data_IF_895577741244
#
_entry.id   IF_895577741244
#
_cell.length_a   1.000
_cell.length_b   1.000
_cell.length_c   1.000
_cell.angle_alpha   90.00
_cell.angle_beta   90.00
_cell.angle_gamma   90.00
#
_symmetry.space_group_name_H-M   'P 1'
#
loop_
_entity.id
_entity.type
_entity.pdbx_description
1 polymer ?
#
# COMPACT_ATOMS: atom_id res chain seq x y z
N UNK A 1 -42.41 -19.15 74.24
CA UNK A 1 -42.61 -19.35 72.60
C UNK A 1 -41.97 -18.71 71.98
N UNK A 2 -40.51 -19.34 71.41
CA UNK A 2 -39.71 -18.73 70.48
C UNK A 2 -39.76 -18.94 68.96
N UNK A 3 -39.74 -17.85 67.88
CA UNK A 3 -40.00 -18.14 67.04
C UNK A 3 -38.52 -17.82 66.44
N UNK A 4 -37.96 -18.96 65.66
CA UNK A 4 -36.88 -19.08 65.18
C UNK A 4 -37.31 -18.34 63.69
N UNK A 5 -36.36 -17.46 63.18
CA UNK A 5 -36.71 -16.94 61.78
C UNK A 5 -35.08 -17.33 61.23
N UNK A 6 -35.53 -18.09 59.80
CA UNK A 6 -34.76 -18.88 59.07
C UNK A 6 -34.36 -17.65 57.67
N UNK A 7 -33.20 -17.29 57.66
CA UNK A 7 -33.06 -16.55 56.45
C UNK A 7 -32.11 -17.40 55.66
N UNK A 8 -33.07 -17.08 54.66
CA UNK A 8 -32.91 -17.36 52.99
C UNK A 8 -31.34 -16.76 52.68
N UNK A 9 -29.97 -17.17 52.33
CA UNK A 9 -29.32 -16.52 51.39
C UNK A 9 -28.90 -17.11 50.28
N UNK A 10 -29.74 -16.66 49.14
CA UNK A 10 -29.40 -17.00 47.29
C UNK A 10 -28.02 -16.70 47.13
N UNK A 11 -27.64 -17.38 46.33
CA UNK A 11 -26.11 -16.93 46.10
C UNK A 11 -26.46 -16.22 44.70
N UNK A 12 -25.50 -15.35 44.84
CA UNK A 12 -25.83 -14.18 43.26
C UNK A 12 -24.34 -15.01 42.31
N UNK A 13 -25.10 -15.90 41.56
CA UNK A 13 -23.96 -16.06 40.18
C UNK A 13 -23.45 -15.13 39.51
N UNK A 14 -22.23 -14.64 39.63
CA UNK A 14 -21.75 -13.68 38.73
C UNK A 14 -21.01 -14.51 37.48
N UNK A 15 -22.19 -13.95 36.68
CA UNK A 15 -21.43 -14.46 35.09
C UNK A 15 -20.03 -13.55 34.65
N UNK A 16 -19.11 -14.11 34.44
CA UNK A 16 -17.67 -13.87 33.94
C UNK A 16 -18.26 -13.33 32.96
N UNK A 17 -17.89 -12.11 31.79
CA UNK A 17 -17.97 -12.35 30.57
C UNK A 17 -16.39 -11.91 30.44
N UNK A 18 -16.08 -13.39 29.80
CA UNK A 18 -14.65 -13.06 28.83
C UNK A 18 -15.01 -13.01 27.57
N UNK A 19 -14.47 -11.56 27.48
CA UNK A 19 -13.70 -10.65 25.78
C UNK A 19 -13.15 -11.43 25.51
N UNK A 20 -13.72 -12.13 24.52
CA UNK A 20 -12.78 -12.82 23.52
C UNK A 20 -11.78 -12.04 22.85
N UNK A 21 -10.44 -11.41 22.49
CA UNK A 21 -9.89 -10.37 22.14
C UNK A 21 -9.59 -11.22 20.31
N UNK A 22 -10.37 -10.62 19.95
CA UNK A 22 -10.32 -11.31 18.01
C UNK A 22 -8.87 -10.81 17.65
N UNK A 23 -8.19 -11.66 17.87
CA UNK A 23 -6.88 -11.63 17.35
C UNK A 23 -6.78 -11.48 15.70
N UNK A 24 -7.04 -10.18 15.22
CA UNK A 24 -6.90 -9.88 13.57
C UNK A 24 -5.49 -11.13 13.25
N UNK A 25 -5.65 -12.02 12.54
CA UNK A 25 -4.47 -13.12 12.20
C UNK A 25 -4.28 -12.75 10.72
N UNK A 26 -3.27 -12.24 11.43
CA UNK A 26 -1.91 -11.48 9.84
C UNK A 26 -2.69 -12.47 8.68
N UNK A 27 -3.15 -11.77 7.53
CA UNK A 27 -3.34 -13.34 6.18
C UNK A 27 -1.47 -13.20 6.11
N UNK A 28 -2.02 -14.56 6.28
CA UNK A 28 -0.50 -15.71 6.07
C UNK A 28 -0.52 -16.07 4.19
N UNK A 29 -1.49 -16.07 3.32
CA UNK A 29 -0.81 -16.53 2.32
C UNK A 29 -0.59 -15.37 1.18
N UNK A 30 0.07 -15.60 -0.11
CA UNK A 30 -0.02 -14.99 -1.47
C UNK A 30 -1.67 -14.25 -1.65
N UNK A 31 -1.49 -13.14 -1.58
CA UNK A 31 -2.74 -12.53 -2.21
C UNK A 31 -2.24 -11.63 -3.59
N UNK A 32 -3.02 -11.85 -4.91
CA UNK A 32 -2.86 -10.74 -6.07
C UNK A 32 -4.13 -10.28 -6.30
N UNK A 33 -4.20 -8.65 -6.65
CA UNK A 33 -5.28 -7.93 -7.06
C UNK A 33 -4.99 -7.81 -8.86
N UNK A 34 -5.37 -8.56 -9.59
CA UNK A 34 -5.98 -8.44 -11.17
C UNK A 34 -6.45 -7.09 -11.28
N UNK A 35 -7.68 -6.69 -10.34
CA UNK A 35 -8.94 -6.18 -10.18
C UNK A 35 -9.91 -6.41 -11.90
N UNK A 36 -9.43 -7.49 -12.38
CA UNK A 36 -10.94 -8.39 -13.47
C UNK A 36 -12.28 -8.55 -12.88
N UNK A 37 -12.44 -8.33 -11.34
CA UNK A 37 -13.41 -9.06 -11.04
C UNK A 37 -14.34 -7.59 -10.21
N UNK A 38 -13.28 -6.49 -10.68
CA UNK A 38 -14.01 -5.03 -10.07
C UNK A 38 -14.82 -4.27 -11.24
N UNK A 39 -15.61 -3.55 -10.93
CA UNK A 39 -16.56 -2.80 -12.09
C UNK A 39 -16.07 -1.74 -12.39
N UNK A 40 -15.77 -1.75 -13.67
CA UNK A 40 -15.08 -0.57 -14.58
C UNK A 40 -15.95 0.75 -14.45
N UNK A 41 -14.81 1.99 -14.10
CA UNK A 41 -15.57 3.21 -13.56
C UNK A 41 -15.53 3.12 -11.93
N UNK A 42 -15.94 2.15 -11.38
CA UNK A 42 -15.29 2.22 -9.65
C UNK A 42 -14.19 2.30 -9.19
N UNK A 43 -14.39 2.56 -8.06
CA UNK A 43 -13.03 2.37 -7.06
C UNK A 43 -12.90 0.86 -6.69
N UNK A 44 -11.33 0.47 -7.03
CA UNK A 44 -11.37 -0.80 -6.98
C UNK A 44 -12.02 -1.22 -5.51
N UNK A 45 -12.15 -3.10 -5.29
CA UNK A 45 -12.37 -3.38 -3.91
C UNK A 45 -11.23 -3.76 -2.91
N UNK A 46 -11.11 -3.77 -1.80
CA UNK A 46 -9.92 -4.23 -0.83
C UNK A 46 -9.16 -2.72 -0.64
N UNK A 47 -8.90 -1.48 -1.22
CA UNK A 47 -8.09 -0.51 -0.97
C UNK A 47 -8.93 0.66 -0.11
N UNK A 48 -8.44 1.52 0.39
CA UNK A 48 -8.93 2.76 1.33
C UNK A 48 -7.79 3.55 0.72
N UNK A 49 -8.13 4.66 0.85
CA UNK A 49 -7.11 5.67 -0.32
C UNK A 49 -6.91 6.98 0.79
N UNK A 50 -5.94 7.57 0.64
CA UNK A 50 -4.82 8.80 0.92
C UNK A 50 -3.71 9.56 0.14
N UNK A 51 -3.56 10.45 1.29
CA UNK A 51 -2.62 11.25 0.34
C UNK A 51 -1.41 11.66 1.18
N UNK A 52 -0.75 12.00 1.17
CA UNK A 52 0.57 12.79 1.91
C UNK A 52 0.45 13.77 1.45
N UNK A 53 0.99 15.25 1.97
CA UNK A 53 1.33 16.46 1.36
C UNK A 53 0.12 17.23 0.72
N UNK A 54 -0.16 17.82 0.03
CA UNK A 54 -1.35 18.35 -0.47
C UNK A 54 -1.59 18.61 -1.57
N UNK A 55 -3.08 19.39 -2.15
CA UNK A 55 -3.43 19.23 -3.42
C UNK A 55 -4.63 18.18 -3.51
N UNK A 56 -5.36 18.01 -4.62
CA UNK A 56 -6.85 16.92 -3.80
C UNK A 56 -6.58 15.41 -3.81
N UNK A 57 -7.24 14.72 -3.01
CA UNK A 57 -7.01 13.90 -3.26
C UNK A 57 -6.92 12.62 -4.64
N UNK A 58 -6.03 11.58 -4.45
CA UNK A 58 -6.11 10.91 -5.84
C UNK A 58 -7.50 10.04 -6.15
N UNK A 59 -7.82 9.90 -7.76
CA UNK A 59 -8.58 9.46 -8.02
C UNK A 59 -8.39 8.13 -9.09
N UNK A 60 -8.58 6.88 -7.66
CA UNK A 60 -8.25 5.88 -7.91
C UNK A 60 -9.20 4.86 -8.80
N UNK A 61 -9.69 4.23 -9.56
CA UNK A 61 -10.88 4.10 -10.86
C UNK A 61 -10.04 2.91 -11.09
N UNK A 62 -10.96 1.95 -11.46
CA UNK A 62 -10.90 0.47 -12.65
C UNK A 62 -11.23 0.77 -13.58
N UNK A 63 -10.05 0.86 -14.51
CA UNK A 63 -10.31 0.64 -15.92
C UNK A 63 -10.03 -0.33 -16.64
N UNK A 64 -10.83 -0.46 -18.21
CA UNK A 64 -10.19 -1.54 -19.15
C UNK A 64 -8.92 -1.42 -19.69
N UNK A 65 -7.99 -2.28 -19.87
CA UNK A 65 -6.85 -2.31 -20.53
C UNK A 65 -7.22 -2.02 -22.04
N UNK A 66 -6.26 -0.68 -22.28
CA UNK A 66 -6.96 -0.13 -23.76
C UNK A 66 -6.27 -1.32 -24.76
N UNK A 67 -5.33 -2.10 -24.15
CA UNK A 67 -4.55 -3.01 -25.18
C UNK A 67 -5.41 -4.51 -25.05
N UNK A 68 -5.82 -4.68 -24.09
CA UNK A 68 -6.58 -5.72 -23.73
C UNK A 68 -8.31 -5.37 -22.72
N UNK A 69 -9.10 -5.17 -23.24
CA UNK A 69 -10.16 -4.51 -22.84
C UNK A 69 -10.45 -5.75 -21.60
N UNK A 70 -10.57 -6.69 -22.23
CA UNK A 70 -10.98 -8.09 -21.17
C UNK A 70 -10.41 -7.88 -19.23
N UNK A 71 -9.07 -7.19 -19.82
CA UNK A 71 -8.23 -7.01 -18.65
C UNK A 71 -8.67 -5.61 -17.94
N UNK A 72 -8.77 -6.01 -16.76
CA UNK A 72 -9.24 -4.65 -15.86
C UNK A 72 -7.83 -4.45 -15.31
N UNK A 73 -7.50 -2.75 -14.90
CA UNK A 73 -6.20 -2.14 -14.77
C UNK A 73 -6.74 -1.19 -13.27
N UNK A 74 -6.08 -0.86 -12.49
CA UNK A 74 -6.46 0.34 -11.23
C UNK A 74 -5.71 1.34 -11.99
N UNK A 75 -6.19 2.54 -11.86
CA UNK A 75 -5.83 3.77 -12.59
C UNK A 75 -6.07 4.64 -11.78
N UNK A 76 -4.60 5.55 -11.35
CA UNK A 76 -4.85 6.85 -10.40
C UNK A 76 -4.80 7.69 -11.37
N UNK A 77 -5.99 8.68 -11.76
CA UNK A 77 -6.36 9.38 -13.37
C UNK A 77 -6.28 10.67 -12.95
N UNK A 78 -6.25 11.06 -11.60
CA UNK A 78 -6.15 12.52 -11.54
C UNK A 78 -5.03 13.26 -12.29
N UNK A 79 -4.87 13.91 -12.43
CA UNK A 79 -3.65 15.10 -13.22
C UNK A 79 -3.59 16.45 -12.55
N UNK A 80 -3.74 16.78 -11.31
CA UNK A 80 -3.71 17.34 -10.30
C UNK A 80 -2.14 17.76 -10.11
N UNK A 81 -1.57 19.08 -10.60
CA UNK A 81 0.34 19.57 -10.77
C UNK A 81 0.69 19.70 -9.20
N UNK A 82 -0.11 20.03 -7.94
CA UNK A 82 0.78 20.07 -6.96
C UNK A 82 1.49 19.24 -6.90
N UNK A 83 2.99 19.72 -6.64
CA UNK A 83 3.79 19.12 -6.35
C UNK A 83 4.37 18.31 -5.41
N UNK A 84 4.03 18.79 -4.03
CA UNK A 84 4.31 17.98 -3.03
C UNK A 84 2.33 17.16 -2.70
N UNK A 85 2.70 16.55 -3.48
CA UNK A 85 0.96 15.50 -3.75
C UNK A 85 1.33 14.01 -4.01
N UNK A 86 1.17 13.65 -2.89
CA UNK A 86 1.15 11.85 -2.97
C UNK A 86 0.34 10.86 -2.58
N UNK A 87 -0.95 10.78 -3.91
CA UNK A 87 -1.60 10.00 -3.54
C UNK A 87 -1.28 8.28 -3.18
N UNK A 88 -2.41 7.52 -2.59
CA UNK A 88 -2.14 6.54 -1.72
C UNK A 88 -3.42 5.75 -2.00
N UNK A 89 -3.26 4.35 -2.63
CA UNK A 89 -3.98 3.09 -2.84
C UNK A 89 -3.06 2.21 -1.71
N UNK A 90 -3.78 2.01 -0.66
CA UNK A 90 -3.51 1.25 0.69
C UNK A 90 -4.57 -0.10 0.57
N UNK A 91 -3.94 -1.30 0.76
CA UNK A 91 -4.79 -2.47 1.11
C UNK A 91 -5.16 -2.70 1.96
N UNK A 92 -6.86 -2.62 2.23
CA UNK A 92 -7.19 -2.79 3.57
C UNK A 92 -6.69 -3.46 4.94
N UNK A 93 -6.97 -5.05 4.44
CA UNK A 93 -6.47 -6.16 5.21
C UNK A 93 -4.92 -6.34 5.15
N UNK A 94 -4.33 -7.27 6.20
CA UNK A 94 -3.37 -7.54 6.44
C UNK A 94 -2.32 -6.31 7.02
N UNK A 95 -1.26 -7.07 7.53
CA UNK A 95 -0.14 -6.42 8.29
C UNK A 95 1.07 -7.03 7.96
N UNK A 96 2.23 -6.44 7.53
CA UNK A 96 3.15 -6.97 6.96
C UNK A 96 4.84 -6.44 7.58
N UNK A 97 5.38 -7.23 7.87
CA UNK A 97 6.90 -6.68 9.04
C UNK A 97 7.77 -6.96 7.71
N UNK A 98 7.73 -8.45 7.89
CA UNK A 98 8.36 -8.77 6.31
C UNK A 98 7.57 -8.94 4.88
N UNK A 99 7.83 -8.57 4.08
CA UNK A 99 6.83 -9.04 2.79
C UNK A 99 7.48 -8.73 1.32
N UNK A 100 7.59 -9.29 0.34
CA UNK A 100 7.29 -9.34 -1.20
C UNK A 100 6.03 -8.56 -1.48
N UNK A 101 6.58 -7.69 -2.29
CA UNK A 101 5.53 -6.85 -2.84
C UNK A 101 5.73 -7.15 -4.27
N UNK A 102 4.85 -6.88 -5.43
CA UNK A 102 5.76 -6.59 -6.52
C UNK A 102 4.02 -6.43 -7.43
N UNK A 103 4.46 -5.33 -8.41
CA UNK A 103 3.19 -4.74 -9.43
C UNK A 103 3.79 -4.35 -10.82
N UNK A 104 2.64 -4.60 -11.63
CA UNK A 104 3.07 -4.59 -13.21
C UNK A 104 2.36 -2.53 -12.86
N UNK A 105 3.09 -1.64 -13.45
CA UNK A 105 2.46 -0.23 -13.69
C UNK A 105 3.32 0.24 -15.18
N UNK A 106 2.13 0.85 -15.01
CA UNK A 106 2.46 1.59 -16.71
C UNK A 106 2.16 3.33 -16.57
N UNK A 107 3.28 4.09 -16.42
CA UNK A 107 2.90 5.32 -16.49
C UNK A 107 2.29 5.65 -17.49
N UNK A 108 1.58 6.96 -18.06
CA UNK A 108 0.66 7.17 -19.22
C UNK A 108 0.59 8.27 -19.30
N UNK A 109 0.76 9.06 -18.51
CA UNK A 109 0.91 11.09 -18.57
C UNK A 109 1.02 11.25 -17.16
N UNK A 110 1.64 12.81 -17.21
CA UNK A 110 2.54 13.45 -15.99
C UNK A 110 3.57 14.49 -16.78
N UNK A 111 3.06 15.90 -16.35
CA UNK A 111 4.32 16.98 -16.30
C UNK A 111 5.34 17.37 -15.42
N UNK A 112 4.56 17.25 -14.34
CA UNK A 112 5.39 17.53 -13.29
C UNK A 112 6.03 15.99 -12.82
N UNK A 113 5.32 14.86 -13.15
CA UNK A 113 5.83 13.92 -12.20
C UNK A 113 5.37 13.13 -13.33
N UNK A 114 6.04 11.55 -13.22
CA UNK A 114 5.43 10.60 -13.69
C UNK A 114 5.73 9.29 -13.08
N UNK A 115 6.16 9.33 -11.69
CA UNK A 115 5.93 8.54 -10.98
C UNK A 115 5.12 7.37 -10.21
N UNK A 116 5.67 6.13 -10.06
CA UNK A 116 4.89 5.23 -9.44
C UNK A 116 5.48 4.34 -8.61
N UNK A 117 4.84 3.57 -7.46
CA UNK A 117 5.70 3.16 -6.88
C UNK A 117 4.97 2.06 -5.78
N UNK A 118 5.43 1.22 -4.97
CA UNK A 118 5.00 0.50 -3.85
C UNK A 118 5.58 0.63 -3.01
N UNK A 119 4.20 0.96 -1.35
CA UNK A 119 4.02 1.22 0.13
C UNK A 119 4.90 0.02 0.51
N UNK A 120 5.37 -0.13 1.76
CA UNK A 120 4.95 -0.68 2.95
C UNK A 120 5.47 -0.17 4.68
N UNK A 121 5.01 -1.05 5.26
CA UNK A 121 4.68 -0.42 6.64
C UNK A 121 4.06 0.50 6.67
N UNK A 122 2.96 0.38 6.04
CA UNK A 122 2.39 1.62 6.37
C UNK A 122 1.37 2.06 7.70
N UNK A 123 1.48 2.88 8.13
CA UNK A 123 1.31 3.27 9.50
C UNK A 123 -0.35 4.34 8.91
N UNK A 124 0.51 5.12 8.89
CA UNK A 124 -0.52 6.31 7.96
C UNK A 124 -0.76 6.87 7.20
N UNK A 125 -0.96 8.11 6.62
CA UNK A 125 -0.64 9.12 5.35
C UNK A 125 0.62 9.37 5.18
N UNK A 126 1.22 9.31 6.55
CA UNK A 126 2.39 10.47 7.18
C UNK A 126 3.43 9.54 7.34
N UNK A 127 3.23 8.35 7.60
CA UNK A 127 4.45 7.50 8.24
C UNK A 127 4.86 5.75 7.49
N UNK A 128 5.23 5.64 6.30
CA UNK A 128 5.39 4.38 5.42
C UNK A 128 6.76 4.42 4.98
N UNK A 129 7.41 3.18 4.29
CA UNK A 129 8.11 3.72 3.17
C UNK A 129 7.63 3.69 2.07
N UNK A 130 8.47 3.94 0.82
CA UNK A 130 8.10 3.62 -0.62
C UNK A 130 9.02 3.68 -1.29
N UNK A 131 9.26 2.85 -2.02
CA UNK A 131 10.45 3.15 -3.40
C UNK A 131 9.41 3.33 -4.51
N UNK A 132 9.62 3.97 -5.51
CA UNK A 132 8.96 4.73 -6.70
C UNK A 132 10.23 4.37 -8.08
N UNK A 133 9.74 4.08 -9.14
CA UNK A 133 10.45 4.47 -10.54
C UNK A 133 9.62 5.45 -11.22
N UNK A 134 10.21 6.32 -11.74
CA UNK A 134 9.68 7.63 -12.44
C UNK A 134 10.49 8.05 -13.50
N UNK A 135 9.32 7.86 -14.78
CA UNK A 135 9.84 8.35 -16.19
C UNK A 135 10.43 9.43 -16.60
N UNK A 136 10.04 10.36 -15.82
CA UNK A 136 10.05 11.53 -15.92
C UNK A 136 11.78 11.99 -15.80
N UNK A 137 12.35 11.36 -14.72
CA UNK A 137 13.51 11.53 -13.64
C UNK A 137 14.28 10.24 -14.63
N UNK A 138 13.91 9.36 -15.26
CA UNK A 138 14.74 7.84 -15.39
C UNK A 138 15.35 7.62 -14.11
N UNK A 139 14.85 7.10 -12.82
CA UNK A 139 15.65 6.53 -11.83
C UNK A 139 14.38 5.96 -11.30
N UNK A 140 14.92 4.89 -10.29
CA UNK A 140 14.14 4.06 -8.60
C UNK A 140 15.25 4.75 -8.00
N UNK A 141 13.96 4.92 -6.67
CA UNK A 141 14.37 5.79 -5.30
C UNK A 141 13.71 5.11 -4.52
N UNK A 142 14.62 5.00 -3.37
CA UNK A 142 13.60 4.46 -1.88
C UNK A 142 13.45 5.66 -1.03
N UNK A 143 12.53 5.81 -0.30
CA UNK A 143 12.07 6.86 0.79
C UNK A 143 11.62 5.89 2.03
N UNK A 144 12.08 6.68 2.85
CA UNK A 144 11.05 6.81 4.00
C UNK A 144 10.44 8.36 3.98
N UNK A 145 8.36 8.13 4.69
CA UNK A 145 8.25 9.07 4.86
C UNK A 145 7.84 9.34 6.56
N UNK A 146 8.63 10.82 7.48
CA UNK A 146 7.88 10.44 8.45
C UNK A 146 7.40 11.81 8.95
N UNK A 147 6.03 11.45 9.59
CA UNK A 147 5.54 12.76 9.98
C UNK A 147 5.11 13.72 8.46
N UNK A 148 5.24 13.48 7.71
CA UNK A 148 4.76 13.62 6.04
C UNK A 148 5.46 14.23 4.93
N UNK A 149 6.85 14.26 5.63
CA UNK A 149 8.37 14.32 5.00
C UNK A 149 8.86 13.42 4.78
N UNK A 150 9.39 13.24 3.22
CA UNK A 150 9.96 12.35 2.92
C UNK A 150 11.74 12.17 2.57
N UNK A 151 11.74 11.49 2.72
CA UNK A 151 13.25 11.50 2.67
C UNK A 151 13.84 9.94 1.66
N UNK A 152 14.70 10.59 0.40
CA UNK A 152 15.40 9.51 -0.12
C UNK A 152 16.69 9.17 1.03
N UNK A 153 16.58 7.29 1.05
CA UNK A 153 18.26 7.06 1.12
C UNK A 153 18.88 6.11 0.00
N UNK A 154 18.21 5.50 -0.82
CA UNK A 154 19.32 5.45 -1.85
C UNK A 154 18.30 5.39 -3.43
N UNK A 155 19.08 5.89 -4.20
CA UNK A 155 18.79 6.15 -5.54
C UNK A 155 19.56 5.65 -6.38
N UNK A 156 18.95 5.31 -8.00
CA UNK A 156 19.77 4.65 -8.97
C UNK A 156 19.10 5.34 -10.40
N UNK A 157 19.53 5.41 -11.36
CA UNK A 157 19.52 5.62 -12.81
C UNK A 157 19.38 4.56 -13.03
N UNK A 158 17.50 4.55 -13.78
CA UNK A 158 17.20 3.48 -14.73
C UNK A 158 16.54 3.93 -15.35
N UNK A 159 16.11 3.49 -16.88
CA UNK A 159 15.28 3.83 -17.74
C UNK A 159 14.10 3.61 -17.37
N UNK A 160 13.30 4.37 -17.96
CA UNK A 160 11.66 3.72 -17.14
C UNK A 160 11.16 4.98 -18.20
N UNK A 161 10.42 4.00 -19.66
CA UNK A 161 9.61 3.82 -20.74
C UNK A 161 8.25 4.25 -20.20
N UNK A 162 7.60 5.82 -20.78
CA UNK A 162 6.28 6.10 -20.83
C UNK A 162 5.27 5.50 -21.54
N UNK A 163 4.20 4.78 -21.61
CA UNK A 163 3.71 4.51 -21.86
C UNK A 163 3.83 2.27 -22.13
N UNK A 164 4.35 2.00 -21.44
CA UNK A 164 4.53 0.58 -21.22
C UNK A 164 5.13 -0.22 -19.91
N UNK A 165 4.32 -1.23 -20.34
CA UNK A 165 4.15 -2.12 -18.71
C UNK A 165 5.49 -2.37 -17.97
N UNK A 166 5.74 -1.89 -17.14
CA UNK A 166 7.20 -2.46 -15.91
C UNK A 166 6.59 -2.77 -14.96
N UNK A 167 7.73 -4.04 -14.31
CA UNK A 167 7.37 -4.64 -12.80
C UNK A 167 8.47 -4.03 -11.88
N UNK A 168 7.64 -3.41 -10.94
CA UNK A 168 7.81 -3.03 -9.97
C UNK A 168 8.10 -3.94 -8.52
N UNK A 169 9.27 -4.56 -8.08
CA UNK A 169 9.28 -5.30 -6.82
C UNK A 169 9.72 -4.81 -5.89
N UNK A 170 9.68 -5.11 -4.43
CA UNK A 170 10.55 -4.82 -3.43
C UNK A 170 10.47 -6.06 -2.32
N UNK A 171 11.18 -6.35 -1.93
CA UNK A 171 11.79 -7.44 -0.60
C UNK A 171 11.84 -6.72 0.39
N UNK A 172 11.41 -6.67 1.21
CA UNK A 172 11.19 -6.23 2.25
C UNK A 172 11.23 -7.15 3.51
N UNK A 173 12.59 -7.39 4.55
CA UNK A 173 13.45 -8.22 5.17
C UNK A 173 13.99 -7.85 6.51
N UNK A 174 13.73 -7.87 7.60
CA UNK A 174 14.23 -7.03 9.05
C UNK A 174 13.97 -5.60 8.63
N UNK A 175 15.50 -5.02 8.38
CA UNK A 175 15.88 -3.53 8.17
C UNK A 175 16.10 -3.45 6.50
N UNK A 176 16.60 -4.33 5.78
CA UNK A 176 16.83 -4.49 4.04
C UNK A 176 15.93 -4.60 3.24
N UNK A 177 15.70 -3.81 2.74
CA UNK A 177 14.91 -3.32 1.34
C UNK A 177 15.85 -4.06 -0.13
N UNK A 178 15.31 -4.76 -0.98
CA UNK A 178 15.77 -4.92 -2.14
C UNK A 178 14.75 -4.34 -3.43
N UNK A 179 14.72 -3.65 -4.16
CA UNK A 179 14.22 -3.44 -5.24
C UNK A 179 14.41 -4.30 -6.79
N UNK A 180 13.91 -4.40 -7.15
CA UNK A 180 13.95 -5.25 -8.65
C UNK A 180 13.02 -4.21 -9.12
N UNK A 181 13.36 -4.21 -10.77
CA UNK A 181 12.53 -3.13 -11.62
C UNK A 181 13.05 -4.10 -12.97
N UNK A 182 11.99 -4.49 -13.62
CA UNK A 182 11.74 -5.18 -14.56
C UNK A 182 12.72 -6.71 -14.83
N UNK A 183 13.00 -7.21 -14.02
CA UNK A 183 13.64 -8.54 -13.61
C UNK A 183 14.92 -8.15 -12.85
N UNK A 184 15.48 -6.90 -12.66
CA UNK A 184 16.71 -6.48 -12.29
C UNK A 184 17.10 -5.99 -11.11
N UNK A 185 18.08 -6.19 -10.42
CA UNK A 185 17.93 -5.89 -9.13
C UNK A 185 18.67 -4.48 -9.34
N UNK A 186 18.11 -3.40 -8.93
CA UNK A 186 18.93 -1.89 -8.72
C UNK A 186 18.79 -1.01 -7.36
N UNK A 187 18.07 -1.34 -6.56
CA UNK A 187 18.40 -1.35 -4.98
C UNK A 187 18.74 -2.16 -4.21
N UNK A 188 19.71 -2.16 -3.28
CA UNK A 188 19.31 -2.88 -1.83
C UNK A 188 20.09 -1.93 -0.84
N UNK A 189 19.23 -1.84 -0.15
CA UNK A 189 19.45 -0.60 0.87
C UNK A 189 19.16 -1.23 2.16
N UNK A 190 19.17 -0.42 3.66
CA UNK A 190 19.18 -1.16 5.12
C UNK A 190 18.48 0.64 5.69
N UNK A 191 17.31 0.21 6.25
CA UNK A 191 16.66 1.90 7.11
C UNK A 191 16.07 0.56 8.49
N UNK A 192 16.17 1.38 9.51
CA UNK A 192 15.73 1.05 10.82
C UNK A 192 14.78 2.13 11.53
N UNK A 193 13.71 3.00 10.17
CA UNK A 193 12.97 4.45 10.54
C UNK A 193 11.57 3.60 11.07
N UNK A 194 11.34 2.50 10.56
CA UNK A 194 10.24 1.63 11.39
C UNK A 194 10.38 -0.13 11.29
N UNK A 195 10.28 -0.20 12.45
CA UNK A 195 10.77 -1.72 12.67
C UNK A 195 9.43 -2.29 12.86
N UNK A 196 8.04 -2.14 13.11
CA UNK A 196 7.13 -2.57 13.52
C UNK A 196 6.53 -2.80 11.56
N UNK A 197 5.47 -3.90 11.40
CA UNK A 197 5.11 -4.11 10.35
C UNK A 197 3.78 -3.29 10.53
N UNK A 198 3.43 -2.69 8.89
CA UNK A 198 2.19 -2.12 8.75
C UNK A 198 1.71 -2.42 7.43
N UNK A 199 0.45 -1.76 7.06
CA UNK A 199 -0.29 -2.47 5.53
C UNK A 199 0.88 -1.67 4.32
N UNK A 200 0.29 -2.57 3.19
CA UNK A 200 0.84 -2.51 2.36
C UNK A 200 0.05 -1.59 1.23
N UNK A 201 0.56 -1.04 -0.11
CA UNK A 201 0.05 0.06 -1.52
C UNK A 201 0.93 0.19 -2.13
N UNK A 202 0.14 1.01 -3.40
CA UNK A 202 0.65 1.31 -4.12
C UNK A 202 0.42 3.00 -3.95
N UNK A 203 1.55 4.18 -4.45
CA UNK A 203 1.70 5.55 -4.83
C UNK A 203 2.28 6.13 -6.29
N UNK A 204 1.98 7.31 -6.02
CA UNK A 204 2.16 8.48 -7.41
C UNK A 204 2.49 9.79 -6.40
N UNK A 205 2.55 10.46 -7.75
CA UNK A 205 3.28 11.78 -7.20
C UNK A 205 2.52 12.86 -8.50
N UNK A 206 2.11 13.78 -8.05
CA UNK A 206 1.77 15.16 -8.30
C UNK A 206 0.65 14.36 -9.44
N UNK A 207 1.19 15.21 -10.99
CA UNK A 207 -0.21 14.99 -11.94
C UNK A 207 0.16 13.39 -12.42
N UNK A 208 0.67 12.38 -12.28
CA UNK A 208 0.93 11.13 -12.44
C UNK A 208 -0.23 10.23 -12.29
N UNK A 209 -0.16 10.00 -14.10
CA UNK A 209 -1.28 9.37 -14.38
C UNK A 209 -0.98 8.26 -14.56
N UNK A 210 -1.10 7.07 -13.64
CA UNK A 210 -0.33 5.83 -13.79
C UNK A 210 -1.28 5.06 -13.64
N UNK A 211 -1.19 3.51 -14.46
CA UNK A 211 -1.94 2.28 -14.55
C UNK A 211 -1.40 1.45 -13.45
N UNK A 212 -2.10 0.70 -12.94
CA UNK A 212 -1.39 -0.51 -12.44
C UNK A 212 -2.07 -2.22 -12.34
N UNK A 213 -1.90 -2.72 -12.11
CA UNK A 213 -2.21 -4.22 -12.68
C UNK A 213 -1.26 -5.03 -11.46
N UNK A 214 -2.05 -6.84 -11.43
CA UNK A 214 -1.07 -7.52 -10.85
C UNK A 214 -0.39 -7.47 -9.80
N UNK A 215 -1.07 -6.18 -8.59
CA UNK A 215 -0.37 -6.20 -7.48
C UNK A 215 -0.07 -7.12 -6.75
N UNK A 216 0.63 -8.46 -6.08
CA UNK A 216 1.16 -9.35 -5.34
C UNK A 216 1.66 -8.65 -4.32
N UNK A 217 1.08 -9.71 -3.14
CA UNK A 217 1.57 -9.26 -1.70
C UNK A 217 1.66 -11.08 -1.22
N UNK A 218 2.97 -10.90 -0.77
CA UNK A 218 3.52 -12.16 -0.10
C UNK A 218 4.01 -12.02 1.32
N UNK A 219 3.46 -12.08 2.78
CA UNK A 219 3.46 -11.98 4.38
C UNK A 219 5.15 -13.24 4.24
N UNK A 220 5.69 -12.21 4.99
CA UNK A 220 7.26 -13.93 5.11
C UNK A 220 7.36 -13.59 7.00
#
# INVERSE_FOLDING_TARGET
MSKTCFRTIAPVLLLAWTLAASGQQAATGPRTFTFDGDAVGAAPAGFEFARTGSGAEGKWVVEADRDKPANHVLAQSSSDPTDNRFPLAVVKDGTYRNATLSVRARPIWGRVDQGFGLVWRYRDANNYYVTRCNADEDNCTIYHVVKGTRRSFQNKAVKVATNTWHTLKVEAAGNRFVVTYDGQKVLDATDDTFKEGGKVGLWTKADSVIQFDDLAVEGR
#
